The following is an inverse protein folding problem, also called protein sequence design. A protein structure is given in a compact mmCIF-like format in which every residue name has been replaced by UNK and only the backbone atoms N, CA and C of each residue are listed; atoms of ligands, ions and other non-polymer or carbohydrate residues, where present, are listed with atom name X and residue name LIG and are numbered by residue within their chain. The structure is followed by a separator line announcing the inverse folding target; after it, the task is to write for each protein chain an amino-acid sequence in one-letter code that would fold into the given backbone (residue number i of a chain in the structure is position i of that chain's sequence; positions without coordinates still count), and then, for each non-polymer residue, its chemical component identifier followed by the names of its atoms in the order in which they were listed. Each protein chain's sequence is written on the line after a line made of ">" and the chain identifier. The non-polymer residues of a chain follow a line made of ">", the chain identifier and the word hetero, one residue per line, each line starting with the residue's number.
data_IF_264905307692
#
_entry.id   IF_264905307692
#
_cell.length_a   1.000
_cell.length_b   1.000
_cell.length_c   1.000
_cell.angle_alpha   90.00
_cell.angle_beta   90.00
_cell.angle_gamma   90.00
#
_symmetry.space_group_name_H-M   'P 1'
#
loop_
_entity.id
_entity.type
_entity.pdbx_description
1 polymer ?
#
# COMPACT_ATOMS: atom_id res chain seq x y z
N UNK A 1 -4.44 10.69 -5.74
CA UNK A 1 -4.08 9.68 -6.23
C UNK A 1 -2.99 9.14 -5.09
N UNK A 2 -3.08 7.76 -5.05
CA UNK A 2 -2.26 7.14 -4.07
C UNK A 2 -0.71 7.24 -4.40
N UNK A 3 0.36 7.71 -3.47
CA UNK A 3 1.89 7.66 -4.06
C UNK A 3 2.53 7.01 -3.01
N UNK A 4 3.39 6.15 -3.08
CA UNK A 4 3.91 5.76 -2.34
C UNK A 4 5.40 6.66 -2.22
N UNK A 5 5.50 6.46 -0.53
CA UNK A 5 6.36 7.76 0.33
C UNK A 5 7.25 7.33 1.40
N UNK A 6 7.24 5.39 1.57
CA UNK A 6 7.99 4.78 1.73
C UNK A 6 7.68 3.34 1.99
N UNK A 7 8.35 2.28 2.66
CA UNK A 7 7.99 1.07 3.12
C UNK A 7 8.90 0.57 4.32
N UNK A 8 8.44 0.37 5.53
CA UNK A 8 9.12 -0.62 6.37
C UNK A 8 8.69 -2.80 6.06
N UNK A 9 9.97 -3.54 5.46
CA UNK A 9 9.46 -4.83 5.71
C UNK A 9 9.29 -5.75 6.89
N UNK A 10 8.29 -6.66 7.03
CA UNK A 10 8.10 -7.54 8.07
C UNK A 10 9.17 -8.29 8.40
N UNK A 11 9.59 -8.50 9.61
CA UNK A 11 10.37 -9.07 10.38
C UNK A 11 9.81 -10.94 10.30
N UNK A 12 8.55 -11.10 10.94
CA UNK A 12 8.15 -12.48 10.95
C UNK A 12 7.41 -13.20 9.35
N UNK A 13 6.60 -12.35 8.77
CA UNK A 13 5.90 -12.59 7.51
C UNK A 13 6.69 -12.48 6.72
N UNK A 14 6.84 -12.85 5.54
CA UNK A 14 6.94 -12.23 3.66
C UNK A 14 5.80 -11.38 3.94
N UNK A 15 6.27 -9.80 4.15
CA UNK A 15 5.28 -8.75 4.01
C UNK A 15 6.06 -7.34 4.31
N UNK A 16 5.18 -6.03 3.49
CA UNK A 16 6.04 -5.15 3.76
C UNK A 16 4.50 -3.66 4.21
N UNK A 17 5.17 -2.92 5.40
CA UNK A 17 4.01 -2.11 5.33
C UNK A 17 4.74 -1.35 4.49
N UNK A 18 3.66 -0.87 3.66
CA UNK A 18 3.64 0.45 2.66
C UNK A 18 3.29 1.92 3.25
N UNK A 19 3.51 2.90 3.24
CA UNK A 19 2.96 3.85 3.26
C UNK A 19 2.79 5.17 1.90
N UNK A 20 1.30 6.03 1.84
CA UNK A 20 1.18 5.80 1.17
C UNK A 20 0.46 7.34 1.61
N UNK A 21 0.81 8.52 0.57
CA UNK A 21 -0.30 9.67 1.00
C UNK A 21 -1.25 9.31 -0.70
N UNK A 22 -2.15 10.16 -0.32
CA UNK A 22 -3.44 10.50 -1.01
C UNK A 22 -3.90 11.98 -0.57
N UNK A 23 -4.01 12.75 -1.96
CA UNK A 23 -4.60 13.67 -1.69
C UNK A 23 -5.93 14.11 -1.48
N UNK A 24 -6.46 14.84 -0.72
CA UNK A 24 -7.61 14.95 -0.01
C UNK A 24 -8.55 14.22 -0.69
N UNK A 25 -9.48 13.05 0.21
CA UNK A 25 -10.37 12.22 0.38
C UNK A 25 -11.39 13.18 1.37
N UNK A 26 -12.60 13.27 0.62
CA UNK A 26 -13.65 13.81 1.35
C UNK A 26 -13.85 14.69 2.59
N UNK A 27 -13.39 16.09 2.72
CA UNK A 27 -13.38 16.72 3.56
C UNK A 27 -12.04 17.10 4.74
N UNK A 28 -11.07 16.47 4.04
CA UNK A 28 -9.71 16.60 5.24
C UNK A 28 -9.14 17.48 3.94
N UNK A 29 -8.44 19.11 4.26
CA UNK A 29 -7.26 19.72 4.62
C UNK A 29 -5.92 18.98 4.09
N UNK A 30 -5.24 19.22 3.38
CA UNK A 30 -4.13 18.39 3.09
C UNK A 30 -4.28 17.69 2.81
N UNK A 31 -2.95 16.94 2.55
CA UNK A 31 -2.88 14.96 2.41
C UNK A 31 -2.86 14.20 3.52
N UNK A 32 -3.92 12.86 3.18
CA UNK A 32 -3.91 11.50 4.05
C UNK A 32 -2.87 10.81 3.76
N UNK A 33 -2.16 10.32 4.98
CA UNK A 33 -1.29 9.20 4.49
C UNK A 33 -2.00 7.74 5.22
N UNK A 34 -1.84 6.95 4.87
CA UNK A 34 -2.19 5.54 4.84
C UNK A 34 -1.28 4.37 5.04
N UNK A 35 -1.63 3.67 5.88
CA UNK A 35 -0.69 2.45 6.12
C UNK A 35 -1.36 1.24 5.27
N UNK A 36 -0.69 0.53 4.59
CA UNK A 36 -1.53 -0.81 3.36
C UNK A 36 -0.23 -2.12 3.98
N UNK A 37 -0.69 -3.01 4.19
CA UNK A 37 -0.49 -4.47 4.59
C UNK A 37 -0.50 -5.40 3.07
N UNK A 38 0.89 -5.03 2.95
CA UNK A 38 1.42 -6.11 1.83
C UNK A 38 2.43 -7.52 2.29
N UNK A 39 1.37 -8.34 1.50
CA UNK A 39 2.07 -9.94 1.75
C UNK A 39 2.62 -10.68 0.71
N UNK A 40 3.07 -12.01 0.80
CA UNK A 40 3.84 -12.64 0.01
C UNK A 40 4.54 -12.18 -1.25
N UNK A 41 4.34 -12.21 -2.59
CA UNK A 41 4.71 -11.70 -3.70
C UNK A 41 4.57 -10.54 -4.09
N UNK A 42 3.31 -10.22 -3.60
CA UNK A 42 3.55 -8.33 -3.73
C UNK A 42 4.29 -7.94 -2.42
N UNK A 43 4.63 -7.88 -1.63
CA UNK A 43 5.50 -7.39 -1.05
C UNK A 43 7.11 -7.61 -1.77
N UNK A 44 7.46 -8.48 -2.76
CA UNK A 44 8.57 -8.79 -3.52
C UNK A 44 8.68 -7.50 -4.42
N UNK A 45 7.51 -6.86 -4.69
CA UNK A 45 7.11 -5.64 -6.23
C UNK A 45 7.59 -4.32 -5.45
N UNK A 46 7.42 -4.57 -3.87
CA UNK A 46 7.95 -3.13 -2.78
C UNK A 46 9.26 -2.88 -3.11
N UNK A 47 10.06 -1.81 -3.51
CA UNK A 47 11.70 -1.71 -3.36
C UNK A 47 11.77 -0.38 -3.43
N UNK A 48 13.14 0.03 -2.98
CA UNK A 48 13.45 1.83 -2.70
C UNK A 48 13.07 2.27 -3.98
N UNK A 49 12.89 1.47 -5.31
CA UNK A 49 12.97 1.98 -6.41
C UNK A 49 11.36 2.98 -6.94
N UNK A 50 10.43 1.88 -5.85
CA UNK A 50 8.68 2.65 -6.02
C UNK A 50 8.79 3.41 -5.21
N UNK A 51 9.82 4.14 -4.45
CA UNK A 51 9.25 5.26 -3.22
C UNK A 51 9.18 6.76 -4.40
N UNK A 52 8.15 7.83 -4.25
CA UNK A 52 7.31 8.56 -5.21
C UNK A 52 6.76 8.30 -6.06
N UNK A 53 6.38 6.44 -6.65
CA UNK A 53 5.85 6.65 -7.41
C UNK A 53 4.17 6.17 -7.01
N UNK A 54 3.07 6.73 -8.38
CA UNK A 54 2.11 5.88 -7.84
C UNK A 54 1.47 5.15 -7.83
N UNK A 55 0.52 4.44 -7.12
CA UNK A 55 -0.05 3.22 -7.40
C UNK A 55 -1.53 2.88 -7.33
N UNK A 56 -1.51 2.04 -7.97
CA UNK A 56 -3.05 1.54 -7.50
C UNK A 56 -3.26 0.23 -6.90
N UNK A 57 -4.25 0.18 -5.75
CA UNK A 57 -4.22 -0.95 -5.28
C UNK A 57 -5.55 -1.56 -5.14
N UNK A 58 -5.46 -2.71 -5.44
CA UNK A 58 -6.89 -3.49 -5.71
C UNK A 58 -7.25 -4.39 -4.06
N UNK A 59 -8.49 -4.26 -3.93
CA UNK A 59 -8.87 -4.76 -2.22
C UNK A 59 -9.33 -6.13 -2.83
N UNK A 60 -9.12 -7.00 -2.07
CA UNK A 60 -10.04 -8.27 -2.39
C UNK A 60 -10.22 -8.72 -0.52
N UNK A 61 -11.60 -10.00 -0.64
CA UNK A 61 -12.44 -10.18 0.43
C UNK A 61 -11.85 -11.15 0.86
N UNK A 62 -11.27 -11.80 1.92
CA UNK A 62 -10.41 -13.49 2.38
C UNK A 62 -12.15 -14.12 3.08
N UNK A 63 -12.14 -14.98 3.41
CA UNK A 63 -13.19 -15.59 3.59
C UNK A 63 -13.23 -15.47 4.81
N UNK A 64 -12.85 -14.76 6.01
CA UNK A 64 -13.18 -14.09 7.27
C UNK A 64 -13.78 -12.74 7.11
N UNK A 65 -14.49 -12.28 5.85
CA UNK A 65 -14.87 -11.01 5.70
C UNK A 65 -13.91 -9.48 5.52
N UNK A 66 -12.51 -10.03 6.27
CA UNK A 66 -11.82 -8.98 6.37
C UNK A 66 -10.75 -8.56 4.85
N UNK A 67 -11.07 -7.45 4.36
CA UNK A 67 -10.24 -6.89 3.27
C UNK A 67 -9.08 -7.23 3.64
N UNK A 68 -7.74 -7.30 2.71
CA UNK A 68 -6.75 -7.35 2.10
C UNK A 68 -6.06 -6.94 1.21
N UNK A 69 -5.07 -6.84 0.99
CA UNK A 69 -4.62 -6.08 -0.57
C UNK A 69 -4.37 -7.63 -1.42
N UNK A 70 -5.48 -7.29 -2.86
CA UNK A 70 -4.84 -8.81 -3.86
C UNK A 70 -4.23 -8.46 -4.57
N UNK A 71 -4.18 -6.91 -4.97
CA UNK A 71 -2.84 -6.14 -5.92
C UNK A 71 -2.48 -5.23 -5.68
N UNK A 72 -1.16 -4.38 -6.17
CA UNK A 72 -0.19 -3.43 -6.60
C UNK A 72 0.11 -3.41 -8.20
N UNK A 73 -0.58 -2.46 -8.64
CA UNK A 73 0.18 -1.60 -9.83
C UNK A 73 0.77 -0.71 -9.83
N UNK A 74 2.38 -0.64 -9.61
CA UNK A 74 2.77 0.42 -9.72
C UNK A 74 3.40 1.24 -11.07
N UNK A 75 2.82 2.62 -11.09
CA UNK A 75 3.24 3.24 -12.53
C UNK A 75 4.48 3.86 -12.60
#
# INVERSE_FOLDING_TARGET
>A
MIKIVGFIPMKKTKGAVVFTENDSVNGVHGKSVEKLFVYEELADKITDNVIGHECVVAYGCGYSGKAFISDITIK
#
